data_IF_668075131399
#
_entry.id   IF_668075131399
#
_cell.length_a   1.000
_cell.length_b   1.000
_cell.length_c   1.000
_cell.angle_alpha   90.00
_cell.angle_beta   90.00
_cell.angle_gamma   90.00
#
_symmetry.space_group_name_H-M   'P 1'
#
loop_
_entity.id
_entity.type
_entity.pdbx_description
1 polymer ?
#
# COMPACT_ATOMS: atom_id res chain seq x y z
N UNK A 1 -50.25 20.46 -9.28
CA UNK A 1 -49.28 19.54 -8.01
C UNK A 1 -48.13 18.82 -8.96
N UNK A 2 -47.43 19.33 -9.79
CA UNK A 2 -46.58 18.36 -9.62
C UNK A 2 -45.97 17.70 -9.14
N UNK A 3 -45.85 16.53 -8.56
CA UNK A 3 -45.21 15.59 -7.85
C UNK A 3 -43.46 15.78 -7.85
N UNK A 4 -42.98 16.47 -6.89
CA UNK A 4 -41.58 16.55 -6.86
C UNK A 4 -40.94 14.89 -7.49
N UNK A 5 -40.72 14.67 -8.37
CA UNK A 5 -39.79 13.34 -8.43
C UNK A 5 -38.64 13.46 -7.87
N UNK A 6 -38.55 12.56 -6.97
CA UNK A 6 -37.40 12.35 -6.49
C UNK A 6 -36.84 11.77 -6.67
N UNK A 7 -35.61 12.58 -7.39
CA UNK A 7 -34.22 11.96 -8.14
C UNK A 7 -33.91 10.69 -7.21
N UNK A 8 -33.48 9.26 -8.02
CA UNK A 8 -33.08 8.03 -7.26
C UNK A 8 -31.97 8.33 -6.63
N UNK A 9 -31.56 8.37 -5.11
CA UNK A 9 -30.84 8.48 -4.52
C UNK A 9 -29.93 6.77 -4.70
N UNK A 10 -28.83 6.75 -4.68
CA UNK A 10 -27.92 5.51 -5.33
C UNK A 10 -26.58 5.61 -4.25
N UNK A 11 -26.52 4.45 -3.31
CA UNK A 11 -25.27 4.58 -2.46
C UNK A 11 -24.18 3.76 -3.46
N UNK A 12 -23.01 4.10 -3.87
CA UNK A 12 -22.08 3.58 -4.57
C UNK A 12 -20.57 3.46 -3.53
N UNK A 13 -20.08 2.30 -3.96
CA UNK A 13 -19.17 2.02 -3.33
C UNK A 13 -17.80 2.06 -4.24
N UNK A 14 -16.59 2.78 -3.90
CA UNK A 14 -15.69 2.99 -4.77
C UNK A 14 -14.18 1.84 -4.33
N UNK A 15 -13.49 1.24 -5.17
CA UNK A 15 -12.66 0.63 -4.64
C UNK A 15 -10.85 1.71 -5.55
N UNK A 16 -10.50 1.87 -4.57
CA UNK A 16 -9.82 3.49 -4.63
C UNK A 16 -7.91 3.16 -4.72
N UNK A 17 -7.22 2.86 -5.67
CA UNK A 17 -5.84 2.93 -5.51
C UNK A 17 -4.65 4.41 -5.94
N UNK A 18 -3.86 4.91 -4.99
CA UNK A 18 -3.27 5.72 -4.86
C UNK A 18 -2.26 5.58 -4.29
N UNK A 19 -0.80 6.87 -4.94
CA UNK A 19 0.47 6.91 -4.67
C UNK A 19 0.28 8.03 -3.71
N UNK A 20 0.68 7.77 -2.31
CA UNK A 20 0.50 8.72 -0.94
C UNK A 20 1.41 9.66 -1.07
N UNK A 21 2.32 10.10 -1.76
CA UNK A 21 3.86 10.47 -1.87
C UNK A 21 3.70 12.26 -1.60
N UNK A 22 2.51 12.60 -2.68
CA UNK A 22 1.96 13.77 -3.00
C UNK A 22 1.18 14.40 -1.96
N UNK A 23 0.34 13.43 -1.07
CA UNK A 23 -0.91 13.68 -0.18
C UNK A 23 -0.44 14.01 1.02
N UNK A 24 -0.87 14.54 1.83
CA UNK A 24 -1.28 14.89 3.08
C UNK A 24 -2.23 13.88 4.31
N UNK A 25 -1.78 12.80 3.26
CA UNK A 25 -2.85 12.16 3.58
C UNK A 25 -4.41 11.35 3.03
N UNK A 26 -5.11 10.60 3.62
CA UNK A 26 -6.89 10.39 3.39
C UNK A 26 -7.37 11.58 3.43
N UNK A 27 -8.13 12.09 4.82
CA UNK A 27 -8.13 12.72 4.74
C UNK A 27 -8.55 14.11 4.70
N UNK A 28 -9.51 14.99 4.39
CA UNK A 28 -9.29 16.56 4.08
C UNK A 28 -9.19 17.05 5.03
N UNK A 29 -8.63 18.16 4.65
CA UNK A 29 -7.93 19.26 5.60
C UNK A 29 -7.66 20.71 5.02
N UNK A 30 -7.76 21.42 5.48
CA UNK A 30 -7.44 23.15 5.01
C UNK A 30 -6.25 22.91 4.75
N UNK A 31 -5.89 23.88 3.42
CA UNK A 31 -4.73 23.92 2.92
C UNK A 31 -3.68 22.94 2.47
N UNK A 32 -4.14 22.00 2.56
CA UNK A 32 -3.14 20.48 1.95
C UNK A 32 -4.13 19.74 0.90
N UNK A 33 -3.02 19.36 0.11
CA UNK A 33 -4.01 18.53 -1.02
C UNK A 33 -4.04 16.74 0.01
N UNK A 34 -5.55 16.30 -0.19
CA UNK A 34 -5.71 15.02 0.00
C UNK A 34 -6.47 13.89 -0.88
N UNK A 35 -5.98 12.61 -0.58
CA UNK A 35 -7.10 11.99 -1.50
C UNK A 35 -8.64 12.12 -1.49
N UNK A 36 -9.16 12.55 -0.59
CA UNK A 36 -10.66 12.28 -0.01
C UNK A 36 -10.83 13.47 -1.05
N UNK A 37 -10.64 14.96 -0.74
CA UNK A 37 -10.63 16.22 -1.32
C UNK A 37 -10.56 16.06 -3.25
N UNK A 38 -9.69 15.41 -3.52
CA UNK A 38 -9.38 15.47 -5.21
C UNK A 38 -10.75 14.79 -5.92
N UNK A 39 -11.05 13.31 -4.76
CA UNK A 39 -11.81 12.58 -5.23
C UNK A 39 -13.64 13.58 -5.05
N UNK A 40 -13.42 14.18 -4.21
CA UNK A 40 -15.20 15.01 -3.58
C UNK A 40 -14.93 16.03 -4.75
N UNK A 41 -13.91 17.18 -5.10
CA UNK A 41 -14.02 17.83 -6.23
C UNK A 41 -14.29 17.22 -7.50
N UNK A 42 -13.73 16.04 -8.00
CA UNK A 42 -14.35 15.18 -9.18
C UNK A 42 -15.57 14.96 -9.23
N UNK A 43 -16.07 14.42 -8.09
CA UNK A 43 -17.61 14.17 -7.69
C UNK A 43 -18.48 15.64 -7.91
N UNK A 44 -18.32 16.72 -7.41
CA UNK A 44 -19.19 17.83 -7.23
C UNK A 44 -19.29 18.00 -8.74
N UNK A 45 -17.83 18.37 -9.57
CA UNK A 45 -18.14 18.72 -11.18
C UNK A 45 -18.60 17.78 -11.71
N UNK A 46 -19.00 16.51 -11.43
CA UNK A 46 -20.42 15.87 -11.87
C UNK A 46 -21.48 15.99 -11.57
N UNK A 47 -21.85 15.68 -10.13
CA UNK A 47 -23.20 15.59 -9.78
C UNK A 47 -23.67 17.32 -9.18
N UNK A 48 -23.04 18.44 -9.91
CA UNK A 48 -23.17 19.95 -9.51
C UNK A 48 -23.27 20.34 -8.37
N UNK A 49 -23.06 19.55 -7.34
CA UNK A 49 -23.54 19.97 -5.46
C UNK A 49 -22.28 19.01 -4.89
N UNK A 50 -22.47 19.26 -3.69
CA UNK A 50 -20.71 18.61 -3.21
C UNK A 50 -21.38 17.54 -2.30
N UNK A 51 -20.96 16.11 -2.25
CA UNK A 51 -21.17 14.68 -1.96
C UNK A 51 -20.11 14.66 -0.75
N UNK A 52 -19.84 14.27 0.20
CA UNK A 52 -19.14 13.64 1.22
C UNK A 52 -18.95 12.16 0.82
N UNK A 53 -17.06 11.71 0.39
CA UNK A 53 -16.47 10.62 0.29
C UNK A 53 -16.38 9.61 1.47
N UNK A 54 -16.77 8.85 2.13
CA UNK A 54 -16.67 8.05 3.36
C UNK A 54 -15.59 7.04 2.74
N UNK A 55 -14.56 6.94 3.71
CA UNK A 55 -13.49 6.19 3.48
C UNK A 55 -13.41 5.17 4.76
N UNK A 56 -12.95 3.94 4.45
CA UNK A 56 -12.48 2.56 4.81
C UNK A 56 -11.95 3.15 6.32
N UNK A 57 -10.82 3.58 6.12
CA UNK A 57 -10.14 4.17 6.96
C UNK A 57 -9.48 5.22 6.38
N UNK A 58 -8.91 6.00 7.37
CA UNK A 58 -7.71 6.88 6.88
C UNK A 58 -5.88 6.55 6.92
N UNK A 59 -5.56 7.14 6.31
CA UNK A 59 -3.70 6.53 5.52
C UNK A 59 -3.22 8.57 5.78
N UNK A 60 -2.07 8.11 7.04
CA UNK A 60 -1.23 9.01 7.04
C UNK A 60 -0.80 10.39 5.93
N UNK A 61 -0.33 11.20 5.85
CA UNK A 61 0.76 11.92 4.79
C UNK A 61 1.69 11.07 4.12
N UNK A 62 1.90 10.60 3.28
CA UNK A 62 2.83 9.64 2.19
C UNK A 62 2.38 8.50 2.12
N UNK A 63 1.28 7.89 3.16
CA UNK A 63 0.77 6.14 2.48
C UNK A 63 0.00 6.46 1.52
N UNK A 64 0.67 5.07 1.03
CA UNK A 64 -0.20 4.31 -0.39
C UNK A 64 -1.28 4.00 -0.02
N UNK A 65 -1.96 3.30 -1.21
CA UNK A 65 -2.92 2.43 -1.17
C UNK A 65 -3.38 1.76 -2.22
N UNK A 66 -3.15 0.62 -2.23
CA UNK A 66 -3.73 -0.24 -3.39
C UNK A 66 -5.22 -1.18 -3.74
N UNK A 67 -6.13 -0.99 -3.01
CA UNK A 67 -7.06 -0.76 -2.91
C UNK A 67 -7.99 -0.21 -1.45
N UNK A 68 -7.71 0.92 -0.89
CA UNK A 68 -8.54 1.82 -0.32
C UNK A 68 -10.21 1.85 -0.71
N UNK A 69 -11.34 1.52 -0.01
CA UNK A 69 -12.54 1.69 -0.28
C UNK A 69 -13.07 2.66 0.31
N UNK A 70 -13.84 3.31 0.00
CA UNK A 70 -15.01 4.35 -0.04
C UNK A 70 -16.46 4.48 -0.51
N UNK A 71 -17.81 5.14 -0.12
CA UNK A 71 -18.67 5.00 -0.76
C UNK A 71 -19.04 6.89 -0.44
N UNK A 72 -19.96 6.79 -1.71
CA UNK A 72 -20.72 8.08 -1.39
C UNK A 72 -22.54 8.14 -2.28
N UNK A 73 -22.63 9.12 -1.57
CA UNK A 73 -24.69 9.18 -2.06
C UNK A 73 -24.22 9.97 -3.32
N UNK A 74 -24.92 9.09 -4.38
CA UNK A 74 -24.68 9.68 -5.78
C UNK A 74 -26.71 10.11 -5.72
N UNK A 75 -26.94 11.18 -6.32
CA UNK A 75 -28.33 11.70 -7.28
C UNK A 75 -28.33 11.22 -8.49
N UNK A 76 -29.55 11.20 -9.49
CA UNK A 76 -29.42 11.12 -11.22
C UNK A 76 -29.57 9.66 -11.44
N UNK A 77 -29.21 9.40 -12.89
CA UNK A 77 -29.06 8.67 -13.14
C UNK A 77 -27.96 7.45 -13.64
N UNK A 78 -26.78 8.03 -13.66
CA UNK A 78 -25.78 7.63 -13.67
C UNK A 78 -25.31 6.04 -13.81
N UNK A 79 -25.24 4.90 -14.02
CA UNK A 79 -24.93 3.54 -13.55
C UNK A 79 -23.69 3.35 -12.41
N UNK A 80 -24.14 2.81 -11.60
CA UNK A 80 -22.96 2.75 -10.44
C UNK A 80 -21.61 2.20 -10.89
N UNK A 81 -21.83 1.29 -11.94
CA UNK A 81 -20.30 0.72 -12.23
C UNK A 81 -19.95 1.57 -13.26
N UNK A 82 -20.05 2.98 -13.84
CA UNK A 82 -19.66 3.69 -14.33
C UNK A 82 -18.78 4.80 -14.08
N UNK A 83 -19.25 4.68 -12.37
CA UNK A 83 -18.53 6.17 -11.84
C UNK A 83 -17.02 6.15 -12.28
N UNK A 84 -16.29 4.56 -11.89
CA UNK A 84 -14.98 4.26 -12.20
C UNK A 84 -14.47 5.33 -13.21
N UNK A 85 -14.96 5.14 -14.65
CA UNK A 85 -14.65 6.02 -15.98
C UNK A 85 -14.62 6.81 -15.87
N UNK A 86 -15.92 7.66 -15.47
CA UNK A 86 -16.01 9.12 -15.21
C UNK A 86 -15.77 9.45 -14.18
N UNK A 87 -15.27 9.02 -12.95
CA UNK A 87 -13.62 9.50 -12.30
C UNK A 87 -12.39 9.54 -12.74
N UNK A 88 -12.55 8.55 -13.46
CA UNK A 88 -10.50 8.62 -14.14
C UNK A 88 -9.82 9.49 -14.86
N UNK A 89 -11.23 9.94 -15.81
CA UNK A 89 -11.18 10.87 -16.77
C UNK A 89 -11.29 12.13 -15.86
N UNK A 90 -10.86 12.30 -14.77
CA UNK A 90 -11.42 13.80 -14.25
C UNK A 90 -9.85 13.99 -12.69
N UNK A 91 -9.73 12.72 -12.52
CA UNK A 91 -8.66 12.89 -11.27
C UNK A 91 -7.04 12.91 -12.10
N UNK A 92 -6.41 13.13 -11.14
CA UNK A 92 -4.98 13.43 -11.36
C UNK A 92 -4.32 11.68 -11.47
N UNK A 93 -3.10 11.72 -11.91
CA UNK A 93 -2.62 10.36 -12.41
C UNK A 93 -2.11 9.65 -10.96
N UNK A 94 -1.84 10.20 -9.80
CA UNK A 94 -1.91 9.64 -8.37
C UNK A 94 -3.15 9.16 -8.04
N UNK A 95 -4.26 9.18 -7.94
CA UNK A 95 -5.12 8.42 -8.22
C UNK A 95 -6.04 8.02 -9.09
N UNK A 96 -6.43 6.86 -9.01
CA UNK A 96 -7.33 5.45 -9.74
C UNK A 96 -8.23 5.18 -9.00
N UNK A 97 -9.70 4.68 -9.35
CA UNK A 97 -10.79 4.24 -9.05
C UNK A 97 -10.86 3.03 -10.36
N UNK A 98 -10.82 2.11 -9.24
CA UNK A 98 -10.23 0.52 -9.87
C UNK A 98 -11.72 -0.05 -10.35
N UNK A 99 -13.04 0.68 -9.57
CA UNK A 99 -14.21 -0.63 -9.31
C UNK A 99 -14.91 0.98 -8.85
N UNK A 100 -16.52 0.37 -9.27
CA UNK A 100 -17.68 1.00 -8.86
C UNK A 100 -18.59 0.08 -8.48
N UNK A 101 -19.72 0.34 -7.76
CA UNK A 101 -20.74 -0.94 -7.63
C UNK A 101 -21.90 -0.04 -6.72
N UNK A 102 -23.08 -0.31 -6.96
CA UNK A 102 -23.99 -0.22 -6.09
C UNK A 102 -24.00 -1.06 -4.91
N UNK A 103 -24.55 -0.49 -3.74
CA UNK A 103 -24.30 -1.09 -2.26
C UNK A 103 -25.65 -0.68 -2.07
N UNK A 104 -25.95 -1.46 -0.30
CA UNK A 104 -27.20 -1.12 0.08
C UNK A 104 -27.06 0.25 0.87
N UNK A 105 -28.29 1.19 0.90
CA UNK A 105 -27.85 2.16 1.47
C UNK A 105 -27.59 1.77 3.09
N UNK A 106 -27.54 0.91 3.71
CA UNK A 106 -27.58 0.60 5.01
C UNK A 106 -25.56 0.36 5.13
N UNK A 107 -25.45 0.04 3.70
CA UNK A 107 -23.69 -0.54 4.05
C UNK A 107 -22.64 0.75 4.38
N UNK A 108 -21.82 0.77 4.98
CA UNK A 108 -21.03 2.02 5.00
C UNK A 108 -19.10 1.17 4.98
N UNK A 109 -18.45 2.27 3.96
CA UNK A 109 -17.27 1.62 3.72
C UNK A 109 -16.31 1.42 4.62
N UNK A 110 -17.01 2.43 6.15
CA UNK A 110 -15.70 2.14 7.32
C UNK A 110 -16.52 1.21 8.30
N UNK A 111 -17.56 1.18 8.62
CA UNK A 111 -18.76 0.18 10.02
C UNK A 111 -18.83 -1.20 9.56
N UNK A 112 -18.88 -1.28 8.26
CA UNK A 112 -18.90 -2.97 7.69
C UNK A 112 -17.95 -3.29 7.78
N UNK A 113 -16.70 -2.67 7.23
CA UNK A 113 -15.36 -3.29 6.86
C UNK A 113 -15.46 -3.88 7.89
N UNK A 114 -14.50 -5.41 7.78
CA UNK A 114 -14.14 -6.44 9.25
C UNK A 114 -12.42 -6.82 9.02
N UNK A 115 -11.89 -6.01 8.06
CA UNK A 115 -10.39 -5.99 7.92
C UNK A 115 -9.82 -4.98 7.02
N UNK A 116 -8.60 -4.43 8.12
CA UNK A 116 -7.64 -3.91 7.19
C UNK A 116 -6.16 -4.50 6.94
N UNK A 117 -5.63 -4.62 5.53
CA UNK A 117 -4.63 -5.59 5.54
C UNK A 117 -3.63 -4.20 5.03
N UNK A 118 -2.32 -4.16 5.93
CA UNK A 118 -1.38 -3.37 5.46
C UNK A 118 -0.07 -4.28 5.02
N UNK A 119 0.99 -3.78 4.39
CA UNK A 119 2.35 -3.95 4.06
C UNK A 119 2.95 -3.21 4.42
N UNK A 120 4.36 -3.03 4.85
CA UNK A 120 5.35 -2.14 5.07
C UNK A 120 7.00 -2.55 4.59
N UNK A 121 7.37 -2.33 3.34
CA UNK A 121 8.15 -2.58 2.74
C UNK A 121 9.91 -2.28 3.34
N UNK A 122 10.67 -2.86 3.64
CA UNK A 122 11.74 -2.12 3.86
C UNK A 122 12.93 -2.90 2.19
N UNK A 123 13.44 -1.82 2.10
CA UNK A 123 14.42 -2.29 1.08
C UNK A 123 16.36 -2.35 1.64
N UNK A 124 16.93 -3.52 1.38
CA UNK A 124 17.83 -3.83 2.64
C UNK A 124 19.34 -3.87 1.38
N UNK A 125 18.93 -4.07 -0.03
CA UNK A 125 19.90 -3.57 -1.01
C UNK A 125 20.91 -2.26 -0.50
N UNK A 126 22.68 -2.63 -0.18
CA UNK A 126 23.97 -1.48 0.31
C UNK A 126 23.58 -0.32 -0.61
N UNK A 127 22.65 -0.21 -2.17
CA UNK A 127 22.82 0.75 -2.91
C UNK A 127 21.98 1.25 -3.10
N UNK A 128 21.78 2.65 -2.97
CA UNK A 128 19.77 3.19 -3.26
C UNK A 128 19.30 2.51 -4.68
N UNK A 129 18.11 2.47 -4.86
CA UNK A 129 17.25 2.71 -6.00
C UNK A 129 16.07 3.27 -6.10
N UNK A 130 16.25 3.83 -7.06
CA UNK A 130 15.32 4.99 -7.38
C UNK A 130 14.17 5.13 -7.19
N UNK A 131 13.76 3.88 -8.29
CA UNK A 131 12.54 2.60 -8.57
C UNK A 131 11.73 2.81 -7.86
N UNK A 132 12.17 2.47 -6.39
CA UNK A 132 11.66 1.26 -5.20
C UNK A 132 11.51 2.51 -3.79
N UNK A 133 12.99 3.77 -4.68
CA UNK A 133 12.38 3.95 -3.13
C UNK A 133 11.01 5.18 -2.65
N UNK A 134 10.39 5.16 -3.59
CA UNK A 134 9.12 5.92 -3.22
C UNK A 134 7.82 5.05 -2.78
N UNK A 135 8.65 4.12 -2.47
CA UNK A 135 7.44 2.52 -2.36
C UNK A 135 8.15 1.82 -1.47
N UNK A 136 9.14 2.20 -0.59
CA UNK A 136 10.17 1.29 0.32
C UNK A 136 11.15 2.39 1.33
N UNK A 137 11.25 1.52 2.85
CA UNK A 137 11.95 2.43 3.27
C UNK A 137 13.37 1.53 3.04
N UNK A 138 14.50 2.26 2.18
CA UNK A 138 15.88 1.67 2.52
C UNK A 138 16.60 1.66 3.87
N UNK A 139 16.73 0.46 4.12
CA UNK A 139 17.55 0.34 5.27
C UNK A 139 18.38 -0.68 5.28
N UNK A 140 19.71 -0.51 5.37
CA UNK A 140 20.93 -0.68 4.70
C UNK A 140 21.95 -0.86 6.02
N UNK A 141 21.66 -0.66 7.25
CA UNK A 141 22.81 0.09 8.26
C UNK A 141 23.38 -1.22 8.77
N UNK A 142 22.54 -1.73 9.39
CA UNK A 142 22.35 -3.51 9.69
C UNK A 142 21.87 -4.26 8.62
N UNK A 143 22.29 -5.97 8.89
CA UNK A 143 21.44 -6.91 8.38
C UNK A 143 19.94 -6.84 8.95
N UNK A 144 18.87 -7.26 8.36
CA UNK A 144 17.66 -7.35 9.38
C UNK A 144 17.90 -9.42 9.37
N UNK A 145 16.98 -9.56 10.22
CA UNK A 145 16.30 -11.49 10.61
C UNK A 145 15.07 -10.91 10.61
N UNK A 146 14.53 -11.36 9.28
CA UNK A 146 13.41 -11.85 9.37
C UNK A 146 12.29 -12.66 10.22
N UNK A 147 13.25 -13.66 10.45
CA UNK A 147 13.15 -14.48 11.39
C UNK A 147 12.16 -14.29 13.34
N UNK A 148 13.59 -13.10 13.58
CA UNK A 148 13.10 -12.35 14.74
C UNK A 148 11.96 -11.78 14.50
N UNK A 149 11.76 -10.55 13.40
CA UNK A 149 10.50 -10.13 12.84
C UNK A 149 9.44 -10.82 12.93
N UNK A 150 9.24 -12.43 12.28
CA UNK A 150 8.29 -12.68 12.42
C UNK A 150 7.70 -13.24 13.86
N UNK A 151 8.55 -13.82 14.90
CA UNK A 151 8.62 -13.98 15.49
C UNK A 151 8.34 -12.87 16.82
N UNK A 152 8.10 -11.97 17.04
CA UNK A 152 8.07 -10.71 17.39
C UNK A 152 6.39 -10.41 16.95
N UNK A 153 6.19 -10.86 15.62
CA UNK A 153 4.50 -10.14 15.33
C UNK A 153 3.40 -11.18 16.15
N UNK A 154 3.92 -12.74 16.59
CA UNK A 154 3.24 -13.60 16.99
C UNK A 154 2.30 -13.85 18.15
N UNK A 155 3.42 -12.66 19.28
CA UNK A 155 2.28 -12.34 20.34
C UNK A 155 1.31 -11.65 20.19
N UNK A 156 0.94 -10.73 19.16
CA UNK A 156 0.40 -9.70 18.74
C UNK A 156 -1.13 -10.28 18.11
N UNK A 157 -1.06 -11.57 17.60
CA UNK A 157 -2.18 -12.07 17.01
C UNK A 157 -3.10 -12.02 18.23
N UNK A 158 -4.35 -11.83 18.25
CA UNK A 158 -5.57 -11.74 18.88
C UNK A 158 -6.25 -10.37 18.95
N UNK A 159 -6.86 -10.54 20.28
CA UNK A 159 -7.29 -9.04 20.92
C UNK A 159 -6.47 -8.34 21.88
N UNK A 160 -5.69 -7.37 22.03
CA UNK A 160 -4.88 -6.85 23.08
C UNK A 160 -4.68 -5.14 22.61
N UNK A 161 -4.32 -4.74 23.84
CA UNK A 161 -4.75 -3.26 23.84
C UNK A 161 -3.91 -2.82 23.40
N UNK A 162 -3.13 -1.94 22.51
CA UNK A 162 -2.08 -1.94 21.76
C UNK A 162 -1.78 -0.14 21.90
N UNK A 163 -1.76 0.40 23.38
CA UNK A 163 -1.69 1.65 23.75
C UNK A 163 -0.55 2.82 23.33
N UNK A 164 0.45 1.19 23.79
CA UNK A 164 1.82 1.57 22.96
C UNK A 164 2.08 1.88 21.47
N UNK A 165 1.36 1.73 20.60
CA UNK A 165 1.42 2.19 19.45
C UNK A 165 0.49 3.04 19.21
N UNK A 166 -0.19 3.66 19.64
CA UNK A 166 -0.57 4.98 19.40
C UNK A 166 0.12 6.25 19.70
N UNK A 167 -0.15 7.29 18.17
CA UNK A 167 0.23 7.82 18.41
C UNK A 167 -0.57 9.24 18.45
N UNK A 168 -0.68 10.72 19.23
CA UNK A 168 -0.70 11.37 19.79
C UNK A 168 -1.91 11.85 18.86
N UNK A 169 -2.74 12.73 19.69
CA UNK A 169 -4.12 13.27 18.69
C UNK A 169 -5.37 12.42 17.92
N UNK A 170 -5.08 11.16 18.19
CA UNK A 170 -6.25 10.30 18.13
C UNK A 170 -7.74 10.33 18.77
N UNK A 171 -9.04 10.51 18.02
CA UNK A 171 -10.21 10.82 19.33
C UNK A 171 -10.62 9.27 18.96
N UNK A 172 -10.01 8.08 19.09
CA UNK A 172 -10.64 6.74 19.22
C UNK A 172 -10.55 6.56 21.32
N UNK A 173 -12.08 6.39 21.50
CA UNK A 173 -12.11 5.81 22.95
C UNK A 173 -11.38 4.66 23.50
N UNK A 174 -10.92 4.05 22.64
CA UNK A 174 -9.89 2.68 22.89
C UNK A 174 -9.23 2.51 22.36
N UNK A 175 -7.71 1.93 22.86
CA UNK A 175 -6.90 1.11 21.95
C UNK A 175 -6.73 -0.10 21.86
N UNK A 176 -8.10 -1.04 22.06
CA UNK A 176 -8.32 -2.31 22.06
C UNK A 176 -7.98 -2.43 20.42
N UNK A 177 -7.77 -3.70 20.12
CA UNK A 177 -6.73 -3.57 18.37
C UNK A 177 -6.99 -5.43 18.35
N UNK A 178 -8.14 -6.05 17.16
CA UNK A 178 -7.52 -7.44 17.35
C UNK A 178 -7.19 -7.55 15.89
N UNK A 179 -5.74 -7.93 16.07
CA UNK A 179 -4.90 -8.74 15.11
C UNK A 179 -5.01 -10.02 14.55
N UNK A 180 -5.16 -9.85 13.22
CA UNK A 180 -6.02 -11.19 12.86
C UNK A 180 -5.18 -11.79 12.07
N UNK A 181 -3.95 -11.40 11.47
CA UNK A 181 -2.99 -11.92 10.53
C UNK A 181 -1.63 -11.23 10.71
N UNK A 182 -0.24 -11.66 10.88
CA UNK A 182 0.79 -10.69 10.62
C UNK A 182 1.80 -12.13 10.20
N UNK A 183 2.42 -11.25 9.22
CA UNK A 183 3.67 -11.83 8.58
C UNK A 183 4.76 -10.99 8.30
N UNK A 184 6.23 -11.53 8.26
CA UNK A 184 7.39 -11.28 8.01
C UNK A 184 8.27 -12.10 7.08
N UNK A 185 8.62 -11.72 5.63
CA UNK A 185 9.20 -12.53 4.94
C UNK A 185 10.34 -11.46 3.77
N UNK A 186 11.07 -12.72 3.39
CA UNK A 186 11.33 -11.86 2.36
C UNK A 186 11.91 -12.33 1.16
N UNK A 187 11.80 -10.85 0.15
CA UNK A 187 12.20 -11.45 -1.62
C UNK A 187 13.16 -10.82 -1.98
N UNK A 188 14.01 -11.44 -2.11
CA UNK A 188 15.45 -10.41 -3.18
C UNK A 188 15.67 -9.68 -1.39
N UNK A 189 16.30 -8.78 -2.45
CA UNK A 189 16.28 -7.22 -1.70
C UNK A 189 15.30 -6.81 -0.89
N UNK A 190 14.43 -7.29 -0.82
CA UNK A 190 13.20 -6.96 -0.33
C UNK A 190 12.67 -7.78 1.29
N UNK A 191 12.49 -6.88 2.46
CA UNK A 191 11.46 -7.51 3.29
C UNK A 191 10.61 -6.64 3.40
N UNK A 192 9.29 -7.36 3.53
CA UNK A 192 7.89 -7.63 3.73
C UNK A 192 7.19 -7.43 5.34
N UNK A 193 6.63 -7.01 6.10
CA UNK A 193 6.10 -6.81 6.91
C UNK A 193 4.13 -6.54 6.49
N UNK A 194 3.32 -7.58 6.57
CA UNK A 194 2.23 -7.68 6.53
C UNK A 194 1.51 -7.42 7.93
N UNK A 195 0.46 -6.55 7.91
CA UNK A 195 -0.29 -6.99 9.41
C UNK A 195 -1.49 -6.37 9.17
N UNK A 196 -2.54 -7.91 9.44
CA UNK A 196 -4.39 -7.49 9.07
C UNK A 196 -4.84 -7.61 10.35
N UNK A 197 -5.76 -6.15 11.04
CA UNK A 197 -6.44 -6.22 12.02
C UNK A 197 -7.78 -5.34 11.42
N UNK A 198 -8.71 -6.05 12.67
CA UNK A 198 -10.21 -5.38 12.34
C UNK A 198 -10.24 -3.71 12.10
N UNK A 199 -8.88 -3.09 13.03
CA UNK A 199 -9.15 -1.42 12.77
C UNK A 199 -7.22 -1.27 13.32
N UNK A 200 -6.61 0.14 13.06
CA UNK A 200 -5.58 0.15 13.72
C UNK A 200 -5.84 1.67 14.68
N UNK A 201 -4.53 1.85 15.15
CA UNK A 201 -4.84 3.16 16.08
C UNK A 201 -3.89 4.28 14.84
N UNK A 202 -4.17 5.47 15.17
CA UNK A 202 -3.47 6.40 14.87
C UNK A 202 -1.75 6.41 14.29
N UNK A 203 -1.18 5.97 13.27
CA UNK A 203 0.55 5.87 13.28
C UNK A 203 0.48 4.34 13.58
N UNK A 204 -0.27 3.35 14.25
CA UNK A 204 0.08 1.84 14.54
C UNK A 204 0.93 1.54 13.81
N UNK A 205 0.73 0.79 12.47
CA UNK A 205 1.53 -0.10 11.82
C UNK A 205 2.85 0.91 11.77
N UNK A 206 3.36 2.04 11.63
CA UNK A 206 4.55 2.48 11.35
C UNK A 206 5.59 2.77 12.51
N UNK A 207 4.79 3.25 13.69
CA UNK A 207 5.59 2.69 15.02
C UNK A 207 6.11 0.98 15.89
N UNK A 208 5.16 0.56 14.82
CA UNK A 208 5.04 -0.99 15.32
C UNK A 208 6.14 -1.73 14.82
N UNK A 209 6.41 -1.23 13.33
CA UNK A 209 7.39 -1.38 12.21
C UNK A 209 8.48 -0.63 12.41
N UNK A 210 8.95 0.27 13.15
CA UNK A 210 10.10 0.72 13.28
C UNK A 210 10.84 0.13 15.23
N UNK A 211 9.86 -0.57 15.49
CA UNK A 211 10.58 -1.33 16.86
C UNK A 211 10.68 -3.07 16.15
N UNK A 212 10.09 -3.34 15.24
CA UNK A 212 10.09 -4.28 14.74
C UNK A 212 11.45 -4.50 13.98
N UNK A 213 11.87 -3.55 13.21
CA UNK A 213 13.13 -3.15 12.71
C UNK A 213 14.29 -3.19 13.54
N UNK A 214 14.15 -2.63 14.94
CA UNK A 214 15.03 -3.05 16.20
C UNK A 214 15.35 -4.09 16.56
N UNK A 215 14.49 -4.91 16.38
CA UNK A 215 14.35 -6.64 16.63
C UNK A 215 15.19 -7.01 15.24
N UNK A 216 14.43 -7.01 14.50
CA UNK A 216 14.96 -7.89 12.98
C UNK A 216 16.61 -7.18 13.20
N UNK A 217 17.40 -6.36 13.36
CA UNK A 217 19.00 -5.78 14.03
C UNK A 217 19.27 -6.19 14.94
N UNK A 218 18.25 -6.93 16.01
CA UNK A 218 19.06 -7.30 16.87
C UNK A 218 19.40 -6.15 18.23
N UNK A 219 19.20 -4.93 18.13
CA UNK A 219 19.01 -3.97 18.37
C UNK A 219 17.65 -3.84 20.10
N UNK A 220 16.79 -4.47 20.03
CA UNK A 220 15.92 -4.81 20.60
C UNK A 220 15.73 -6.32 20.92
N UNK A 221 15.65 -6.45 22.08
CA UNK A 221 15.37 -8.14 22.22
C UNK A 221 13.72 -8.55 21.88
N UNK A 222 13.46 -9.23 22.33
CA UNK A 222 11.85 -9.91 22.21
C UNK A 222 11.52 -10.03 22.70
N UNK A 223 11.72 -10.24 23.97
CA UNK A 223 11.57 -10.08 25.41
C UNK A 223 11.04 -8.20 25.33
N UNK A 224 12.19 -7.04 25.78
CA UNK A 224 11.88 -6.25 25.61
C UNK A 224 10.82 -5.55 25.30
N UNK A 225 10.66 -5.94 23.73
CA UNK A 225 9.81 -5.35 22.45
C UNK A 225 8.27 -6.38 23.26
N UNK A 226 7.91 -7.55 23.65
CA UNK A 226 6.86 -7.93 24.38
C UNK A 226 6.44 -6.93 25.46
N UNK A 227 7.57 -6.78 26.38
CA UNK A 227 7.30 -6.21 28.09
C UNK A 227 6.62 -4.70 27.57
N UNK A 228 7.55 -4.35 26.18
CA UNK A 228 7.19 -2.46 25.88
C UNK A 228 5.87 -2.62 25.57
N UNK A 229 4.97 -3.57 24.53
CA UNK A 229 3.60 -3.05 24.16
C UNK A 229 2.76 -3.77 25.26
N UNK A 230 3.17 -4.62 26.31
CA UNK A 230 2.04 -5.42 27.03
C UNK A 230 1.97 -4.28 28.32
N UNK A 231 3.23 -3.52 28.75
CA UNK A 231 3.32 -2.81 29.61
C UNK A 231 2.43 -1.42 29.11
N UNK A 232 2.49 -0.79 28.13
CA UNK A 232 1.88 0.56 27.62
C UNK A 232 2.92 1.40 27.39
N UNK A 233 4.39 1.09 27.75
CA UNK A 233 5.60 1.98 27.59
C UNK A 233 5.47 3.20 26.23
N UNK A 234 4.29 3.87 26.24
CA UNK A 234 4.43 4.46 25.17
C UNK A 234 5.53 5.46 24.71
N UNK A 235 5.69 6.68 25.63
CA UNK A 235 6.93 7.14 25.54
C UNK A 235 8.47 6.41 25.34
N UNK A 236 8.51 5.21 25.10
CA UNK A 236 9.65 4.49 24.64
C UNK A 236 9.65 3.85 23.18
N UNK A 237 8.44 4.06 22.81
CA UNK A 237 8.58 3.99 21.32
C UNK A 237 8.47 5.47 20.27
N UNK A 238 9.70 5.75 20.19
CA UNK A 238 10.09 7.47 19.76
C UNK A 238 9.49 7.42 18.11
N UNK A 239 10.25 5.98 17.48
CA UNK A 239 10.46 6.43 15.72
C UNK A 239 9.26 5.87 15.08
N UNK A 240 8.69 6.32 13.95
CA UNK A 240 7.60 5.93 13.13
C UNK A 240 8.77 5.89 12.04
N UNK A 241 8.80 4.12 11.49
CA UNK A 241 8.95 3.99 10.31
C UNK A 241 8.58 5.00 8.93
N UNK A 242 9.55 5.31 7.69
CA UNK A 242 8.98 5.93 6.85
C UNK A 242 7.60 5.96 6.33
N UNK A 243 6.92 7.04 6.34
CA UNK A 243 5.63 6.59 4.98
C UNK A 243 5.44 6.21 4.25
N UNK A 244 6.48 6.36 2.97
CA UNK A 244 6.43 5.40 1.48
C UNK A 244 6.62 3.93 1.67
N UNK A 245 6.83 4.02 2.68
CA UNK A 245 7.23 1.97 2.98
C UNK A 245 5.46 1.20 3.55
N UNK A 246 4.48 2.24 3.63
CA UNK A 246 3.43 1.89 3.81
C UNK A 246 2.38 1.41 2.85
N UNK A 247 1.51 0.56 2.45
CA UNK A 247 0.67 0.58 1.97
C UNK A 247 -0.72 -0.11 2.24
N UNK A 248 -1.57 0.74 2.13
CA UNK A 248 -2.50 -0.23 2.57
C UNK A 248 -2.95 -1.06 1.19
N UNK A 249 -2.89 -2.47 1.39
CA UNK A 249 -3.25 -3.33 0.60
C UNK A 249 -4.74 -3.68 0.25
N UNK A 250 -5.38 -3.78 0.87
CA UNK A 250 -7.50 -4.23 0.97
C UNK A 250 -7.94 -4.47 2.24
N UNK A 251 -9.27 -3.80 2.13
CA UNK A 251 -10.29 -3.89 2.93
C UNK A 251 -10.91 -5.29 3.01
N UNK A 252 -11.70 -5.84 3.97
CA UNK A 252 -12.16 -7.30 4.28
C UNK A 252 -13.59 -6.63 4.46
N UNK A 253 -14.65 -7.12 3.85
CA UNK A 253 -16.33 -6.87 4.44
C UNK A 253 -16.62 -8.14 4.35
N UNK A 254 -17.86 -9.43 4.78
CA UNK A 254 -18.56 -10.01 4.95
C UNK A 254 -19.07 -9.97 3.66
N UNK A 255 -19.96 -9.34 2.95
CA UNK A 255 -20.08 -9.08 1.65
C UNK A 255 -19.15 -7.79 0.57
N UNK A 256 -18.90 -8.19 -0.24
CA UNK A 256 -17.44 -7.57 -0.85
C UNK A 256 -18.34 -7.12 -2.40
N UNK A 257 -19.02 -5.81 -2.83
CA UNK A 257 -19.60 -5.19 -3.92
C UNK A 257 -19.26 -6.18 -5.53
N UNK A 258 -17.66 -6.51 -4.85
CA UNK A 258 -16.47 -6.10 -6.39
C UNK A 258 -16.05 -7.70 -6.47
N UNK A 259 -16.26 -8.25 -8.04
CA UNK A 259 -15.21 -9.73 -8.06
C UNK A 259 -14.13 -9.67 -7.30
N UNK A 260 -13.20 -10.42 -6.38
CA UNK A 260 -11.87 -10.85 -6.48
C UNK A 260 -10.59 -9.83 -6.93
N UNK A 261 -11.29 -10.04 -8.18
CA UNK A 261 -9.99 -10.09 -9.51
C UNK A 261 -9.95 -8.45 -9.31
N UNK A 262 -10.62 -7.56 -8.27
CA UNK A 262 -10.50 -6.33 -8.34
C UNK A 262 -9.24 -6.27 -7.86
N UNK A 263 -8.37 -6.92 -6.50
CA UNK A 263 -7.56 -7.26 -6.56
C UNK A 263 -6.09 -8.09 -6.63
N UNK A 264 -6.72 -8.41 -7.95
CA UNK A 264 -5.39 -9.41 -8.15
C UNK A 264 -4.28 -8.43 -8.78
N UNK A 265 -4.06 -7.05 -8.99
CA UNK A 265 -3.08 -6.62 -9.78
C UNK A 265 -3.04 -5.30 -8.99
N UNK A 266 -3.74 -5.11 -7.95
CA UNK A 266 -3.46 -3.75 -7.35
C UNK A 266 -2.05 -3.56 -6.35
N UNK A 267 -1.36 -4.38 -5.72
CA UNK A 267 -0.42 -4.71 -4.73
C UNK A 267 0.58 -4.59 -5.75
N UNK A 268 1.42 -3.63 -4.98
CA UNK A 268 3.01 -3.37 -5.43
C UNK A 268 4.08 -4.57 -5.25
N UNK A 269 4.51 -4.91 -6.25
CA UNK A 269 5.22 -5.95 -6.08
C UNK A 269 6.58 -6.04 -6.75
N UNK A 270 7.48 -6.00 -5.88
CA UNK A 270 8.79 -5.77 -6.58
C UNK A 270 9.62 -6.91 -6.45
N UNK A 271 10.33 -7.21 -7.74
CA UNK A 271 11.25 -8.32 -8.26
C UNK A 271 12.35 -7.82 -8.43
N UNK A 272 13.41 -7.67 -7.36
CA UNK A 272 14.90 -7.49 -7.49
C UNK A 272 15.58 -8.71 -7.17
N UNK A 273 16.30 -9.54 -8.04
CA UNK A 273 17.61 -10.48 -7.62
C UNK A 273 18.71 -10.17 -6.39
N UNK A 274 18.60 -10.75 -5.90
CA UNK A 274 19.83 -10.55 -4.60
C UNK A 274 20.95 -10.15 -5.51
N UNK A 275 21.81 -9.86 -4.50
CA UNK A 275 23.51 -9.89 -5.19
C UNK A 275 23.74 -10.88 -5.16
N UNK A 276 23.57 -12.45 -4.43
CA UNK A 276 23.98 -13.04 -4.04
C UNK A 276 23.55 -14.07 -5.94
N UNK A 277 21.97 -13.74 -5.57
CA UNK A 277 21.46 -14.61 -7.07
C UNK A 277 22.36 -13.78 -8.45
N UNK A 278 22.71 -12.68 -8.61
CA UNK A 278 23.56 -11.94 -9.51
C UNK A 278 24.82 -12.82 -9.58
N UNK A 279 25.43 -13.27 -8.65
CA UNK A 279 26.99 -13.34 -8.56
C UNK A 279 26.45 -15.06 -9.42
N UNK A 280 26.00 -15.46 -9.06
CA UNK A 280 25.80 -17.33 -9.45
C UNK A 280 25.23 -17.17 -10.69
N UNK A 281 24.15 -16.28 -11.45
CA UNK A 281 24.50 -16.03 -13.05
C UNK A 281 25.40 -15.76 -13.06
N UNK A 282 26.10 -14.43 -13.12
CA UNK A 282 27.26 -14.17 -13.80
C UNK A 282 28.30 -15.83 -13.79
N UNK A 283 28.23 -16.18 -12.53
CA UNK A 283 29.51 -17.39 -12.43
C UNK A 283 28.92 -18.64 -13.64
N UNK A 284 27.65 -18.63 -13.85
CA UNK A 284 26.99 -19.61 -14.59
C UNK A 284 27.32 -19.15 -16.41
N UNK A 285 26.90 -18.24 -16.41
CA UNK A 285 27.50 -17.99 -17.80
C UNK A 285 28.81 -17.83 -17.66
N UNK A 286 29.87 -17.13 -17.35
CA UNK A 286 30.93 -17.27 -17.39
C UNK A 286 31.39 -18.81 -17.48
N UNK A 287 30.72 -19.90 -17.31
CA UNK A 287 31.00 -21.04 -17.15
C UNK A 287 30.58 -21.78 -18.60
N UNK A 288 29.71 -21.22 -19.02
CA UNK A 288 29.07 -21.53 -20.21
C UNK A 288 29.65 -20.60 -21.43
N UNK A 289 30.29 -20.00 -21.01
CA UNK A 289 31.24 -19.04 -22.37
C UNK A 289 32.20 -19.80 -22.42
N UNK A 290 32.81 -20.34 -20.95
CA UNK A 290 34.50 -21.13 -21.23
C UNK A 290 34.27 -22.75 -22.07
N UNK A 291 33.24 -23.37 -21.99
CA UNK A 291 32.96 -24.43 -23.00
C UNK A 291 32.31 -24.15 -24.16
N UNK A 292 32.38 -23.02 -25.03
CA UNK A 292 32.00 -22.48 -26.26
C UNK A 292 33.20 -22.49 -27.32
N UNK A 293 33.99 -22.26 -26.03
CA UNK A 293 35.63 -21.42 -27.08
C UNK A 293 36.35 -22.42 -27.96
N UNK A 294 35.97 -23.73 -27.94
CA UNK A 294 36.65 -25.19 -28.23
C UNK A 294 36.28 -25.48 -29.63
N UNK A 295 35.41 -24.44 -30.30
CA UNK A 295 34.96 -24.93 -31.84
C UNK A 295 35.15 -23.70 -32.60
N UNK A 296 35.81 -24.10 -33.75
CA UNK A 296 36.52 -23.79 -35.19
C UNK A 296 36.38 -22.23 -35.75
N UNK A 297 37.28 -22.11 -35.93
CA UNK A 297 37.02 -20.32 -36.91
C UNK A 297 36.13 -20.68 -38.05
N UNK A 298 34.84 -19.65 -37.88
CA UNK A 298 34.12 -19.11 -38.47
C UNK A 298 34.43 -17.98 -39.52
N UNK A 299 34.08 -18.18 -41.20
CA UNK A 299 35.00 -17.11 -41.85
C UNK A 299 34.38 -16.14 -41.95
N UNK A 300 36.03 -14.55 -42.06
CA UNK A 300 35.07 -13.74 -42.10
C UNK A 300 34.09 -13.20 -43.12
N UNK A 301 32.98 -12.75 -43.01
CA UNK A 301 32.29 -12.16 -43.85
C UNK A 301 32.76 -10.43 -44.17
N UNK A 302 33.14 -10.02 -45.14
CA UNK A 302 33.39 -8.35 -45.30
C UNK A 302 32.47 -7.68 -45.99
N UNK A 303 31.68 -6.80 -44.72
CA UNK A 303 30.59 -5.74 -44.61
C UNK A 303 31.46 -4.86 -45.93
N UNK A 304 30.59 -4.66 -47.10
CA UNK A 304 30.88 -3.16 -47.62
C UNK A 304 29.42 -2.56 -47.23
N UNK A 305 29.70 -1.10 -47.42
CA UNK A 305 28.59 -0.14 -47.16
C UNK A 305 27.89 -0.07 -48.21
N UNK A 306 26.23 -0.45 -47.54
CA UNK A 306 25.22 0.38 -48.01
C UNK A 306 24.82 2.00 -48.66
N UNK A 307 25.48 2.55 -49.85
CA UNK A 307 25.30 3.76 -49.74
C UNK A 307 24.10 4.20 -50.11
N UNK A 308 23.76 5.50 -48.69
CA UNK A 308 22.35 6.17 -48.44
C UNK A 308 21.48 7.15 -49.74
N UNK A 309 20.58 7.02 -50.08
CA UNK A 309 20.05 8.16 -51.16
C UNK A 309 20.09 9.47 -50.26
N UNK A 310 20.20 10.35 -50.63
CA UNK A 310 19.93 11.86 -50.35
C UNK A 310 18.75 12.00 -51.14
N UNK A 311 17.40 12.38 -50.74
CA UNK A 311 16.21 13.36 -50.92
C UNK A 311 16.23 14.97 -50.77
N UNK A 312 16.36 15.57 -51.87
CA UNK A 312 15.99 16.70 -52.26
C UNK A 312 14.32 17.37 -51.42
#
# INVERSE_FOLDING_TARGET
>A
MAALQTEPHQRVALVIQYLGTHFHGWQRQLKHRTVQEEIETALERVLGHRVTLHGAGRTDAGVHAAAQVAHFDATGSIPPEKWAAILNSRLPTDILIRASAAVSQNWHARFCAKSRRYRYTLYTDSRPNLFVQPFSWHYYYQPLDESLIEAALQPLLGQHHLAAFHRAGSRRSHSWVEVQAAECYRSGSFVHIEIQANGFLYGMVRLLVGLLVNVGSGELSLDSFTQLWQQERREEVKSAAPARGLCLLRVGYPEFPFPPEVWYDTQPQFVLPSVTDVQKEASQEQQTTSFSDSASPVPHLSCTPVPVPLHK
#
